data_IF_212444129386
#
_entry.id   IF_212444129386
#
_cell.length_a   1.000
_cell.length_b   1.000
_cell.length_c   1.000
_cell.angle_alpha   90.00
_cell.angle_beta   90.00
_cell.angle_gamma   90.00
#
_symmetry.space_group_name_H-M   'P 1'
#
loop_
_entity.id
_entity.type
_entity.pdbx_description
1 polymer ?
#
# COMPACT_ATOMS: atom_id res chain seq x y z
N UNK A 1 -5.17 18.96 20.17
CA UNK A 1 -4.64 17.59 19.84
C UNK A 1 -2.86 17.22 19.40
N UNK A 2 -2.10 16.43 20.06
CA UNK A 2 -0.94 16.74 19.60
C UNK A 2 -0.53 15.94 18.56
N UNK A 3 -0.13 17.19 17.40
CA UNK A 3 0.12 16.79 15.96
C UNK A 3 1.30 16.46 16.26
N UNK A 4 2.63 16.28 17.52
CA UNK A 4 3.66 15.53 17.09
C UNK A 4 3.56 13.78 16.86
N UNK A 5 2.64 13.45 17.42
CA UNK A 5 2.27 12.18 18.16
C UNK A 5 1.62 11.71 16.81
N UNK A 6 0.39 12.59 16.22
CA UNK A 6 -0.43 12.73 15.06
C UNK A 6 1.08 12.13 13.63
N UNK A 7 2.03 13.41 13.68
CA UNK A 7 3.13 13.33 12.97
C UNK A 7 4.31 12.20 12.78
N UNK A 8 4.72 11.55 14.36
CA UNK A 8 5.21 10.38 14.12
C UNK A 8 4.42 9.23 14.13
N UNK A 9 3.16 9.02 13.84
CA UNK A 9 2.08 8.48 13.47
C UNK A 9 2.19 7.93 11.93
N UNK A 10 1.97 8.95 10.67
CA UNK A 10 2.09 9.38 9.97
C UNK A 10 3.43 8.82 9.45
N UNK A 11 4.50 9.46 9.95
CA UNK A 11 6.07 8.54 9.52
C UNK A 11 6.36 7.49 9.69
N UNK A 12 5.85 7.30 10.12
CA UNK A 12 6.52 5.31 10.84
C UNK A 12 5.54 4.78 9.21
N UNK A 13 3.95 5.07 9.41
CA UNK A 13 3.31 4.01 8.20
C UNK A 13 3.76 4.66 6.86
N UNK A 14 4.28 5.87 6.51
CA UNK A 14 4.79 6.36 5.01
C UNK A 14 6.27 5.25 5.15
N UNK A 15 6.93 5.78 6.18
CA UNK A 15 8.25 5.19 6.31
C UNK A 15 8.03 3.22 5.47
N UNK A 16 6.87 2.26 6.35
CA UNK A 16 6.66 1.03 5.87
C UNK A 16 6.40 1.05 4.73
N UNK A 17 5.38 1.74 3.81
CA UNK A 17 5.07 2.09 2.39
C UNK A 17 5.66 1.97 1.49
N UNK A 18 7.29 3.13 2.00
CA UNK A 18 8.15 3.48 0.63
C UNK A 18 8.91 1.81 0.76
N UNK A 19 9.04 1.58 2.29
CA UNK A 19 10.37 0.06 2.14
C UNK A 19 9.30 -0.77 1.24
N UNK A 20 7.87 -0.97 1.37
CA UNK A 20 7.18 -2.18 0.41
C UNK A 20 7.23 -1.61 -0.70
N UNK A 21 7.36 -0.41 -0.99
CA UNK A 21 6.96 -0.16 -2.88
C UNK A 21 8.58 -0.44 -3.10
N UNK A 22 9.59 -0.32 -2.55
CA UNK A 22 11.35 -0.07 -2.89
C UNK A 22 10.96 -1.34 -3.19
N UNK A 23 10.96 -2.64 -2.16
CA UNK A 23 11.21 -4.02 -2.05
C UNK A 23 10.29 -4.32 -3.56
N UNK A 24 9.28 -4.06 -3.53
CA UNK A 24 8.43 -4.68 -5.22
C UNK A 24 8.71 -4.10 -6.30
N UNK A 25 9.64 -2.83 -6.32
CA UNK A 25 10.22 -2.40 -7.53
C UNK A 25 11.33 -3.35 -8.12
N UNK A 26 12.05 -3.56 -6.60
CA UNK A 26 13.49 -3.83 -6.71
C UNK A 26 13.12 -5.88 -7.18
N UNK A 27 12.14 -6.39 -7.23
CA UNK A 27 11.91 -7.59 -7.53
C UNK A 27 11.62 -7.47 -8.54
N UNK A 28 10.70 -6.51 -9.63
CA UNK A 28 10.90 -6.71 -11.00
C UNK A 28 11.68 -6.18 -11.69
N UNK A 29 12.83 -5.33 -11.31
CA UNK A 29 14.13 -5.03 -11.89
C UNK A 29 15.20 -6.24 -11.80
N UNK A 30 14.71 -7.15 -10.62
CA UNK A 30 16.35 -8.01 -10.75
C UNK A 30 15.35 -9.38 -11.23
N UNK A 31 14.17 -9.47 -11.75
CA UNK A 31 13.83 -10.27 -12.44
C UNK A 31 13.93 -9.64 -14.29
N UNK A 32 13.83 -8.06 -14.32
CA UNK A 32 13.62 -8.14 -15.91
C UNK A 32 15.59 -8.20 -16.29
N UNK A 33 16.39 -7.65 -15.26
CA UNK A 33 17.95 -8.49 -15.13
C UNK A 33 18.26 -9.41 -15.67
N UNK A 34 17.47 -11.11 -15.20
CA UNK A 34 17.21 -12.01 -14.96
C UNK A 34 17.17 -12.52 -16.10
N UNK A 35 15.97 -12.15 -16.53
CA UNK A 35 15.66 -12.51 -18.01
C UNK A 35 15.71 -12.16 -19.52
N UNK A 36 16.75 -10.40 -19.23
CA UNK A 36 16.84 -9.58 -19.65
C UNK A 36 15.82 -8.90 -20.88
N UNK A 37 15.09 -9.01 -20.37
CA UNK A 37 13.55 -8.21 -20.68
C UNK A 37 13.49 -6.59 -20.66
N UNK A 38 13.48 -6.08 -21.32
CA UNK A 38 13.60 -4.40 -21.44
C UNK A 38 12.46 -3.84 -21.09
N UNK A 39 11.08 -4.15 -21.36
CA UNK A 39 9.95 -3.78 -21.48
C UNK A 39 8.77 -4.91 -21.62
N UNK A 40 7.59 -4.63 -20.91
CA UNK A 40 6.54 -5.76 -20.42
C UNK A 40 7.04 -6.67 -20.01
N UNK A 41 6.16 -7.90 -20.13
CA UNK A 41 7.20 -9.16 -19.34
C UNK A 41 7.07 -10.21 -20.28
N UNK A 42 7.56 -10.11 -22.06
CA UNK A 42 8.06 -11.03 -22.69
C UNK A 42 7.24 -12.83 -22.57
N UNK A 43 6.04 -12.71 -21.63
CA UNK A 43 5.30 -14.08 -21.78
C UNK A 43 5.80 -14.65 -20.61
N UNK A 44 6.69 -14.35 -19.84
CA UNK A 44 7.16 -14.92 -18.22
C UNK A 44 6.66 -13.92 -16.93
N UNK A 45 6.04 -15.62 -16.82
CA UNK A 45 4.81 -15.58 -15.58
C UNK A 45 4.78 -14.79 -14.43
N UNK A 46 6.59 -15.20 -13.86
CA UNK A 46 7.16 -14.76 -12.97
C UNK A 46 7.20 -12.88 -12.93
N UNK A 47 7.48 -12.58 -13.81
CA UNK A 47 7.83 -11.38 -14.08
C UNK A 47 6.48 -10.26 -14.24
N UNK A 48 5.76 -10.88 -15.26
CA UNK A 48 4.10 -10.52 -15.00
C UNK A 48 3.54 -10.37 -13.61
N UNK A 49 3.72 -11.31 -12.80
CA UNK A 49 3.15 -11.01 -11.49
C UNK A 49 4.30 -10.05 -10.85
N UNK A 50 5.16 -9.70 -10.58
CA UNK A 50 5.78 -9.02 -9.92
C UNK A 50 5.73 -7.52 -10.70
N UNK A 51 5.24 -7.43 -11.50
CA UNK A 51 4.99 -6.42 -12.31
C UNK A 51 3.56 -5.82 -11.82
N UNK A 52 2.77 -6.75 -12.34
CA UNK A 52 1.38 -6.32 -11.46
C UNK A 52 1.63 -6.07 -9.94
N UNK A 53 2.37 -6.85 -8.79
CA UNK A 53 2.08 -6.89 -7.69
C UNK A 53 2.77 -5.43 -7.47
N UNK A 54 3.99 -5.20 -8.13
CA UNK A 54 4.60 -3.51 -7.67
C UNK A 54 3.58 -2.62 -8.73
N UNK A 55 2.79 -2.82 -9.66
CA UNK A 55 1.74 -1.50 -10.07
C UNK A 55 0.83 -1.75 -9.34
N UNK A 56 0.48 -2.55 -8.92
CA UNK A 56 -1.42 -2.19 -7.89
C UNK A 56 -0.66 -1.88 -6.72
N UNK A 57 0.55 -1.98 -6.34
CA UNK A 57 1.21 -1.49 -4.87
C UNK A 57 1.28 0.03 -5.38
N UNK A 58 2.02 0.77 -6.31
CA UNK A 58 2.27 1.89 -6.99
C UNK A 58 0.27 3.09 -7.64
N UNK A 59 -0.84 1.72 -7.64
CA UNK A 59 -1.73 2.31 -7.65
C UNK A 59 -2.77 3.09 -6.13
N UNK A 60 -2.67 2.13 -5.43
CA UNK A 60 -3.39 2.00 -4.06
C UNK A 60 -2.36 2.79 -2.90
N UNK A 61 -1.21 2.42 -2.58
CA UNK A 61 -0.48 3.06 -1.55
C UNK A 61 -0.30 4.04 -1.69
N UNK A 62 -0.09 5.28 -2.73
CA UNK A 62 0.38 6.75 -2.84
C UNK A 62 -1.45 7.33 -2.51
N UNK A 63 -2.55 7.38 -2.67
CA UNK A 63 -3.70 7.35 -2.46
C UNK A 63 -4.06 7.37 -0.60
N UNK A 64 -3.73 6.41 0.34
CA UNK A 64 -3.78 5.89 1.17
C UNK A 64 -2.98 6.53 1.89
N UNK A 65 -1.76 6.93 1.29
CA UNK A 65 -0.63 7.91 2.34
C UNK A 65 -0.88 9.41 2.24
N UNK A 66 -1.18 10.00 1.10
CA UNK A 66 -2.29 11.07 1.05
C UNK A 66 -3.14 11.42 2.54
N UNK A 67 -4.00 9.76 2.65
CA UNK A 67 -4.83 10.05 3.53
C UNK A 67 -4.73 10.09 5.12
N UNK A 68 -3.57 9.69 5.14
CA UNK A 68 -2.49 9.13 6.42
C UNK A 68 -1.68 10.67 6.72
N UNK A 69 -1.46 11.21 5.94
CA UNK A 69 -0.85 12.78 5.67
C UNK A 69 -1.65 13.87 6.45
N UNK A 70 -3.25 14.10 5.44
CA UNK A 70 -3.86 14.71 5.37
C UNK A 70 -4.52 14.50 7.25
N UNK A 71 -4.71 13.26 7.37
CA UNK A 71 -5.17 13.52 8.71
C UNK A 71 -4.26 13.47 9.75
N UNK A 72 -2.83 13.70 9.11
CA UNK A 72 -1.83 14.30 10.65
C UNK A 72 -2.12 15.36 10.97
N UNK A 73 -2.33 15.99 9.52
CA UNK A 73 -2.07 17.85 9.48
C UNK A 73 -3.17 18.31 9.83
N UNK A 74 -4.72 17.96 9.83
CA UNK A 74 -5.66 18.15 10.79
C UNK A 74 -5.88 17.85 12.00
N UNK A 75 -4.61 16.97 12.59
CA UNK A 75 -4.35 16.68 14.11
C UNK A 75 -5.37 15.57 14.60
N UNK A 76 -5.83 14.61 13.20
CA UNK A 76 -6.35 13.52 14.20
C UNK A 76 -5.53 12.72 15.04
N UNK A 77 -6.58 11.80 16.08
CA UNK A 77 -6.07 11.44 16.99
C UNK A 77 -4.69 9.90 16.74
N UNK A 78 -3.43 10.07 17.20
CA UNK A 78 -2.63 8.98 16.67
C UNK A 78 -3.29 7.85 16.51
N UNK A 79 -4.50 7.23 17.18
CA UNK A 79 -5.00 5.52 16.82
C UNK A 79 -5.89 5.71 15.24
N UNK A 80 -6.19 6.41 15.10
CA UNK A 80 -7.04 6.78 13.87
C UNK A 80 -5.92 6.39 12.51
N UNK A 81 -4.44 7.05 12.56
CA UNK A 81 -4.03 7.05 11.99
C UNK A 81 -3.05 5.49 11.85
N UNK A 82 -3.24 5.49 13.27
CA UNK A 82 -2.48 3.37 13.33
C UNK A 82 -3.63 2.63 12.57
N UNK A 83 -4.59 2.91 12.60
CA UNK A 83 -5.59 1.91 12.41
C UNK A 83 -5.23 1.81 10.48
N UNK A 84 -5.55 3.16 9.52
CA UNK A 84 -5.22 3.23 8.61
C UNK A 84 -4.26 2.90 7.99
N UNK A 85 -2.87 3.80 8.55
CA UNK A 85 -1.37 2.42 8.24
C UNK A 85 -1.56 1.24 8.50
N UNK A 86 -1.99 0.74 9.44
CA UNK A 86 -1.82 -0.86 9.66
C UNK A 86 -2.30 -1.78 8.79
N UNK A 87 -4.20 -1.36 8.63
CA UNK A 87 -4.78 -1.99 7.99
C UNK A 87 -4.73 -2.14 6.07
N UNK A 88 -4.11 -1.07 5.91
CA UNK A 88 -3.65 -0.61 4.30
C UNK A 88 -2.23 -1.45 4.13
N UNK A 89 -1.51 -1.41 5.13
CA UNK A 89 -0.09 -1.78 5.07
C UNK A 89 -0.04 -3.49 5.10
N UNK A 90 -1.07 -3.90 5.79
CA UNK A 90 -1.15 -5.49 6.36
C UNK A 90 -2.22 -5.63 4.76
N UNK A 91 -2.72 -5.35 4.20
CA UNK A 91 -3.67 -5.62 2.90
C UNK A 91 -2.68 -5.70 1.78
N UNK A 92 -1.61 -4.56 1.52
CA UNK A 92 -1.24 -3.85 0.44
C UNK A 92 -0.23 -5.42 0.76
N UNK A 93 0.70 -5.75 1.80
CA UNK A 93 1.30 -6.63 2.44
C UNK A 93 1.06 -8.28 1.57
N UNK A 94 -0.22 -8.43 1.80
CA UNK A 94 -1.06 -9.59 1.80
C UNK A 94 -1.30 -9.99 0.24
N UNK A 95 -2.15 -8.95 0.01
CA UNK A 95 -1.99 -9.12 -1.67
C UNK A 95 -0.95 -9.01 -2.26
N UNK A 96 0.40 -8.30 -2.01
CA UNK A 96 1.35 -8.65 -2.96
C UNK A 96 1.87 -10.32 -2.85
N UNK A 97 2.42 -10.49 -1.56
CA UNK A 97 2.58 -11.77 -1.09
C UNK A 97 1.63 -12.83 -2.32
N UNK A 98 0.20 -12.83 -2.09
CA UNK A 98 -0.95 -13.76 -2.95
C UNK A 98 -0.92 -13.79 -4.12
N UNK A 99 -0.28 -12.52 -5.05
CA UNK A 99 0.36 -12.15 -6.38
C UNK A 99 1.17 -12.60 -6.83
N UNK A 100 2.51 -12.45 -6.20
CA UNK A 100 3.46 -13.06 -6.71
C UNK A 100 3.92 -14.51 -6.31
N UNK A 101 2.63 -15.85 -5.49
CA UNK A 101 2.96 -16.17 -5.32
C UNK A 101 1.97 -17.39 -6.76
N UNK A 102 1.08 -16.85 -7.00
CA UNK A 102 0.20 -17.42 -7.88
C UNK A 102 -0.33 -16.50 -9.03
N UNK A 103 -0.96 -17.50 -10.36
CA UNK A 103 -1.14 -16.67 -11.96
C UNK A 103 -2.81 -16.08 -11.49
N UNK A 104 -3.17 -17.06 -10.94
CA UNK A 104 -4.98 -16.98 -10.56
C UNK A 104 -5.30 -16.38 -9.69
N UNK A 105 -6.96 -16.32 -9.32
CA UNK A 105 -7.29 -15.43 -8.05
C UNK A 105 -6.72 -16.45 -7.07
N UNK A 106 -6.25 -15.72 -5.79
CA UNK A 106 -6.01 -16.09 -5.10
C UNK A 106 -6.89 -15.58 -3.57
N UNK A 107 -7.30 -16.41 -2.54
CA UNK A 107 -7.92 -15.65 -1.54
C UNK A 107 -6.82 -14.68 -1.00
N UNK A 108 -5.72 -14.71 -1.08
CA UNK A 108 -4.82 -13.85 0.08
C UNK A 108 -4.73 -12.50 -1.21
N UNK A 109 -5.00 -12.37 -2.47
CA UNK A 109 -5.34 -11.12 -3.41
C UNK A 109 -6.59 -10.78 -2.50
N UNK A 110 -7.41 -11.32 -2.57
CA UNK A 110 -9.06 -10.88 -1.65
C UNK A 110 -9.14 -9.81 -0.90
N UNK A 111 -8.37 -11.33 -0.11
CA UNK A 111 -8.44 -10.39 1.47
C UNK A 111 -7.73 -8.86 1.55
N UNK A 112 -6.27 -8.80 0.94
CA UNK A 112 -5.88 -7.92 0.52
C UNK A 112 -6.19 -6.71 -0.07
N UNK A 113 -7.06 -7.26 -0.60
CA UNK A 113 -8.13 -6.08 -1.67
C UNK A 113 -9.17 -5.05 -0.35
N UNK A 114 -9.80 -6.29 0.15
CA UNK A 114 -10.58 -5.99 1.19
C UNK A 114 -9.83 -5.31 2.42
N UNK A 115 -9.28 -5.54 2.54
CA UNK A 115 -8.38 -4.84 3.56
C UNK A 115 -8.29 -3.11 3.13
N UNK A 116 -7.36 -3.24 1.75
CA UNK A 116 -7.27 -1.74 1.08
C UNK A 116 -8.60 -1.32 1.34
N UNK A 117 -9.45 -1.16 1.01
CA UNK A 117 -10.95 -0.95 0.73
C UNK A 117 -11.71 -0.27 2.20
N UNK A 118 -10.75 -1.02 3.04
CA UNK A 118 -11.14 -1.09 5.00
C UNK A 118 -10.67 0.33 4.96
N UNK A 119 -9.32 0.19 5.18
CA UNK A 119 -8.44 1.25 4.82
C UNK A 119 -8.82 2.53 4.40
N UNK A 120 -9.20 2.45 3.02
CA UNK A 120 -9.94 3.85 2.21
C UNK A 120 -11.37 4.21 2.93
N UNK A 121 -12.29 3.32 3.24
CA UNK A 121 -13.57 3.81 3.33
C UNK A 121 -13.42 4.40 4.64
N UNK A 122 -12.50 3.48 5.49
CA UNK A 122 -12.18 4.44 7.18
C UNK A 122 -11.61 5.77 7.03
N UNK A 123 -10.55 5.74 5.73
CA UNK A 123 -9.61 7.24 6.35
C UNK A 123 -10.71 8.11 5.51
N UNK A 124 -11.57 7.71 4.44
CA UNK A 124 -12.25 8.88 4.23
C UNK A 124 -13.10 9.21 5.12
N UNK A 125 -13.95 8.81 5.02
CA UNK A 125 -14.79 9.07 6.64
C UNK A 125 -14.42 9.73 7.30
N UNK A 126 -12.71 9.44 8.14
CA UNK A 126 -12.11 10.37 9.03
C UNK A 126 -12.01 11.43 8.42
N UNK A 127 -11.47 12.26 7.01
CA UNK A 127 -11.09 12.82 6.36
C UNK A 127 -12.22 13.87 5.92
N UNK A 128 -13.45 13.32 6.00
CA UNK A 128 -14.40 14.28 5.54
C UNK A 128 -14.83 14.58 7.20
N UNK A 129 -15.03 13.67 8.33
CA UNK A 129 -15.39 14.22 9.44
C UNK A 129 -14.70 15.66 10.14
N UNK A 130 -13.58 15.28 9.99
CA UNK A 130 -12.47 16.79 10.43
C UNK A 130 -12.45 17.55 8.80
N UNK A 131 -13.47 17.86 7.82
CA UNK A 131 -13.31 18.68 7.34
C UNK A 131 -14.40 19.10 7.42
N UNK A 132 -15.61 18.91 8.07
CA UNK A 132 -17.03 19.35 8.23
C UNK A 132 -16.93 19.94 9.77
N UNK A 133 -16.23 19.34 11.00
CA UNK A 133 -16.23 19.54 12.38
C UNK A 133 -14.78 20.30 12.88
#
# INVERSE_FOLDING_TARGET
MDTIASGHAAALWVGLHVLLLLTLSLLVVRLRQKHKVALGDEGIPELARAIRAFGNASEYIPVGLAAIIVLALVGAPPLAIHVVGLVLFAGRLVHAVGLSNSGGASVARSIGMICTWVAYIFGAAALLFYAIG
#
